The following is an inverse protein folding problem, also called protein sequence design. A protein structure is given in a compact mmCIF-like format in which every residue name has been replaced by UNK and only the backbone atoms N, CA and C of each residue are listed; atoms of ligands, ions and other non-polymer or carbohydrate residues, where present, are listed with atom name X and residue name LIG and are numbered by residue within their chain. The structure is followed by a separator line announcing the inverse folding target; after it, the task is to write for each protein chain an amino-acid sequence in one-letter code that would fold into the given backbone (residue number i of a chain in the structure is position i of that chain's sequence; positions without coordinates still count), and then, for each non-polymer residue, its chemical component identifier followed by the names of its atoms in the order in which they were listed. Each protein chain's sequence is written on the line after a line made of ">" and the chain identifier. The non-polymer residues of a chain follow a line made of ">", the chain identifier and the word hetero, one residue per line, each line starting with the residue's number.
data_IF_328986672129
#
_entry.id   IF_328986672129
#
_cell.length_a   1.000
_cell.length_b   1.000
_cell.length_c   1.000
_cell.angle_alpha   90.00
_cell.angle_beta   90.00
_cell.angle_gamma   90.00
#
_symmetry.space_group_name_H-M   'P 1'
#
loop_
_entity.id
_entity.type
_entity.pdbx_description
1 polymer ?
#
# COMPACT_ATOMS: atom_id res chain seq x y z
N UNK A 1 14.33 7.84 -26.07
CA UNK A 1 14.73 6.90 -24.65
C UNK A 1 16.22 5.91 -25.61
N UNK A 2 17.40 6.98 -24.93
CA UNK A 2 18.68 5.64 -25.47
C UNK A 2 18.70 4.24 -25.75
N UNK A 3 18.75 3.73 -26.64
CA UNK A 3 18.47 2.45 -26.85
C UNK A 3 20.15 2.04 -26.22
N UNK A 4 20.15 0.45 -25.67
CA UNK A 4 21.11 0.35 -25.02
C UNK A 4 22.38 -0.31 -26.02
N UNK A 5 23.50 0.01 -26.18
CA UNK A 5 24.38 -0.47 -27.16
C UNK A 5 25.09 -1.22 -27.10
N UNK A 6 24.58 -2.42 -25.86
CA UNK A 6 24.98 -3.36 -25.96
C UNK A 6 24.82 -4.71 -26.57
N UNK A 7 25.48 -5.99 -27.70
CA UNK A 7 24.60 -7.07 -27.83
C UNK A 7 24.10 -7.64 -26.86
N UNK A 8 23.23 -8.59 -27.41
CA UNK A 8 22.26 -9.13 -26.38
C UNK A 8 22.12 -10.63 -27.28
N UNK A 9 22.17 -11.82 -26.69
CA UNK A 9 21.78 -13.37 -27.59
C UNK A 9 20.64 -13.41 -26.92
N UNK A 10 19.75 -13.11 -28.04
CA UNK A 10 18.50 -14.10 -27.76
C UNK A 10 17.98 -15.53 -28.60
N UNK A 11 17.10 -16.54 -28.08
CA UNK A 11 16.87 -17.48 -28.74
C UNK A 11 16.51 -16.67 -30.24
N UNK A 12 16.44 -17.79 -31.62
CA UNK A 12 16.35 -17.49 -32.62
C UNK A 12 14.72 -17.45 -32.61
N UNK A 13 13.62 -18.32 -32.17
CA UNK A 13 12.34 -18.43 -32.13
C UNK A 13 11.91 -17.67 -31.44
N UNK A 14 12.34 -16.83 -30.38
CA UNK A 14 11.72 -15.34 -29.78
C UNK A 14 12.12 -14.42 -30.95
N UNK A 15 13.36 -14.06 -31.83
CA UNK A 15 13.28 -13.57 -32.56
C UNK A 15 12.73 -13.94 -33.87
N UNK A 16 12.41 -14.88 -34.42
CA UNK A 16 11.43 -15.30 -35.54
C UNK A 16 10.05 -14.80 -34.60
N UNK A 17 9.64 -15.02 -33.50
CA UNK A 17 8.08 -14.48 -33.15
C UNK A 17 7.89 -12.85 -32.91
N UNK A 18 9.37 -12.27 -32.45
CA UNK A 18 8.63 -10.89 -32.78
C UNK A 18 8.77 -10.38 -33.89
N UNK A 19 9.99 -10.53 -34.83
CA UNK A 19 9.87 -9.91 -36.36
C UNK A 19 8.11 -10.52 -36.74
N UNK A 20 7.15 -11.40 -36.69
CA UNK A 20 6.32 -11.85 -37.33
C UNK A 20 5.09 -11.03 -36.64
N UNK A 21 5.59 -10.80 -35.30
CA UNK A 21 4.03 -10.21 -34.19
C UNK A 21 4.53 -8.98 -34.76
N UNK A 22 5.58 -8.36 -34.55
CA UNK A 22 5.95 -7.13 -35.48
C UNK A 22 5.73 -6.27 -36.21
N UNK A 23 5.38 -7.22 -37.48
CA UNK A 23 5.10 -6.52 -39.06
C UNK A 23 3.29 -5.72 -38.90
N UNK A 24 2.58 -6.14 -38.31
CA UNK A 24 1.25 -5.41 -38.43
C UNK A 24 1.15 -4.11 -37.68
N UNK A 25 2.36 -4.11 -36.41
CA UNK A 25 2.53 -3.22 -35.96
C UNK A 25 3.01 -2.37 -36.12
N UNK A 26 4.12 -2.19 -37.11
CA UNK A 26 4.92 -1.17 -37.21
C UNK A 26 6.00 -1.59 -36.64
N UNK A 27 6.92 -2.52 -36.16
CA UNK A 27 7.24 -2.33 -34.80
C UNK A 27 8.78 -3.48 -35.61
N UNK A 28 9.79 -2.95 -35.14
CA UNK A 28 11.29 -4.25 -35.68
C UNK A 28 10.94 -5.25 -34.61
N UNK A 29 11.93 -5.96 -34.80
CA UNK A 29 11.75 -7.35 -34.05
C UNK A 29 12.45 -6.98 -32.73
N UNK A 30 13.46 -6.03 -32.58
CA UNK A 30 14.00 -5.11 -31.17
C UNK A 30 13.11 -4.80 -30.25
N UNK A 31 12.09 -3.72 -31.25
CA UNK A 31 11.02 -2.86 -30.31
C UNK A 31 9.59 -3.74 -29.86
N UNK A 32 9.29 -5.01 -30.52
CA UNK A 32 8.47 -5.66 -30.48
C UNK A 32 8.90 -6.33 -29.40
N UNK A 33 10.20 -7.47 -28.98
CA UNK A 33 10.94 -7.28 -27.69
C UNK A 33 10.53 -6.60 -26.27
N UNK A 34 10.88 -5.42 -26.88
CA UNK A 34 10.71 -4.35 -25.69
C UNK A 34 9.54 -3.73 -25.19
N UNK A 35 8.06 -3.96 -26.22
CA UNK A 35 7.14 -4.10 -25.94
C UNK A 35 6.56 -5.50 -24.81
N UNK A 36 6.93 -6.19 -25.15
CA UNK A 36 6.73 -7.83 -24.34
C UNK A 36 7.02 -7.63 -23.15
N UNK A 37 8.33 -7.03 -23.38
CA UNK A 37 9.07 -7.08 -22.16
C UNK A 37 8.48 -6.05 -20.72
N UNK A 38 8.29 -4.85 -21.27
CA UNK A 38 7.58 -3.87 -20.58
C UNK A 38 6.19 -4.39 -20.32
N UNK A 39 5.37 -4.95 -20.92
CA UNK A 39 3.64 -6.03 -20.24
C UNK A 39 4.69 -6.57 -19.13
N UNK A 40 5.24 -7.18 -19.69
CA UNK A 40 5.59 -8.55 -18.56
C UNK A 40 6.01 -7.98 -17.25
N UNK A 41 6.66 -6.97 -17.28
CA UNK A 41 7.34 -5.97 -15.93
C UNK A 41 6.07 -5.18 -15.38
N UNK A 42 5.32 -4.76 -16.25
CA UNK A 42 3.87 -4.29 -15.64
C UNK A 42 3.19 -5.55 -14.95
N UNK A 43 2.58 -6.75 -15.26
CA UNK A 43 2.16 -7.90 -14.92
C UNK A 43 2.84 -8.37 -14.03
N UNK A 44 4.07 -8.44 -13.77
CA UNK A 44 4.62 -9.43 -13.10
C UNK A 44 4.32 -9.46 -11.44
N UNK A 45 3.67 -8.62 -10.80
CA UNK A 45 2.96 -8.54 -9.16
C UNK A 45 1.91 -9.43 -9.37
N UNK A 46 1.06 -9.23 -10.42
CA UNK A 46 -0.35 -10.44 -10.11
C UNK A 46 -0.24 -11.50 -10.95
N UNK A 47 0.79 -11.42 -12.15
CA UNK A 47 1.10 -12.85 -12.44
C UNK A 47 2.23 -13.49 -12.94
N UNK A 48 2.01 -14.68 -12.38
CA UNK A 48 3.71 -15.31 -11.90
C UNK A 48 3.49 -16.39 -12.94
N UNK A 49 4.61 -17.26 -12.74
CA UNK A 49 5.24 -18.49 -13.74
C UNK A 49 3.65 -18.97 -13.40
N UNK A 50 3.57 -19.60 -12.76
CA UNK A 50 2.58 -20.67 -12.25
C UNK A 50 1.41 -20.27 -12.98
N UNK A 51 0.64 -19.08 -12.52
CA UNK A 51 0.19 -18.57 -13.39
C UNK A 51 -0.46 -18.69 -14.89
N UNK A 52 0.56 -17.94 -15.80
CA UNK A 52 0.87 -18.40 -17.14
C UNK A 52 0.36 -20.00 -17.50
N UNK A 53 1.77 -20.86 -16.88
CA UNK A 53 1.21 -22.28 -16.86
C UNK A 53 0.08 -22.66 -16.94
N UNK A 54 -0.47 -22.55 -16.10
CA UNK A 54 -2.27 -22.60 -15.80
C UNK A 54 -2.89 -22.30 -17.21
N UNK A 55 -2.88 -21.03 -17.58
CA UNK A 55 -3.68 -20.12 -18.80
C UNK A 55 -3.01 -21.05 -19.92
N UNK A 56 -1.94 -20.88 -20.20
CA UNK A 56 -0.92 -21.29 -21.61
C UNK A 56 -2.33 -23.20 -21.65
N UNK A 57 -2.15 -23.97 -20.70
CA UNK A 57 -2.79 -25.25 -20.48
C UNK A 57 -4.48 -24.85 -20.73
N UNK A 58 -4.71 -23.59 -20.60
CA UNK A 58 -6.47 -24.06 -20.41
C UNK A 58 -7.15 -24.18 -19.69
N UNK A 59 -5.70 -24.10 -18.35
CA UNK A 59 -6.60 -24.44 -16.77
C UNK A 59 -6.98 -23.57 -16.09
N UNK A 60 -6.87 -22.05 -16.36
CA UNK A 60 -7.09 -20.88 -15.92
C UNK A 60 -7.06 -19.76 -16.60
N UNK A 61 -8.02 -18.86 -16.12
CA UNK A 61 -8.39 -17.89 -17.34
C UNK A 61 -8.14 -16.54 -16.80
N UNK A 62 -7.65 -15.40 -17.35
CA UNK A 62 -7.16 -14.28 -16.94
C UNK A 62 -8.60 -13.08 -17.22
N UNK A 63 -9.14 -12.57 -16.11
CA UNK A 63 -10.03 -11.31 -16.59
C UNK A 63 -9.26 -10.08 -15.84
N UNK A 64 -9.56 -9.08 -16.25
CA UNK A 64 -9.57 -7.48 -16.27
C UNK A 64 -11.10 -7.39 -15.71
N UNK A 65 -10.77 -7.05 -14.10
CA UNK A 65 -11.87 -5.94 -14.08
C UNK A 65 -11.54 -4.67 -13.38
N UNK A 66 -12.65 -3.96 -13.57
CA UNK A 66 -12.44 -2.36 -13.88
C UNK A 66 -12.00 -2.10 -11.83
N UNK A 67 -11.11 -1.39 -11.57
CA UNK A 67 -10.70 -1.36 -9.90
C UNK A 67 -11.80 -0.07 -10.48
N UNK A 68 -13.24 -0.16 -9.16
CA UNK A 68 -14.09 0.48 -9.37
C UNK A 68 -13.51 1.35 -8.09
N UNK A 69 -12.46 2.46 -8.08
CA UNK A 69 -12.53 3.08 -6.64
C UNK A 69 -13.46 3.91 -6.45
N UNK A 70 -14.37 3.57 -5.52
CA UNK A 70 -15.59 4.41 -5.15
C UNK A 70 -15.07 5.45 -4.29
N UNK A 71 -15.37 7.03 -5.23
CA UNK A 71 -15.15 7.81 -4.31
C UNK A 71 -15.41 8.20 -2.72
N UNK A 72 -13.83 8.36 -2.07
CA UNK A 72 -14.39 8.39 -0.33
C UNK A 72 -15.18 9.62 -0.42
N UNK A 73 -16.45 9.18 0.28
CA UNK A 73 -17.27 10.32 0.53
C UNK A 73 -16.79 11.28 1.99
N UNK A 74 -16.06 12.18 1.81
CA UNK A 74 -15.38 12.66 3.27
C UNK A 74 -16.59 12.88 4.50
N UNK A 75 -17.62 13.36 4.02
CA UNK A 75 -18.69 13.07 4.80
C UNK A 75 -19.13 12.18 5.78
N UNK A 76 -18.61 10.63 4.89
CA UNK A 76 -18.58 9.58 6.19
C UNK A 76 -17.56 9.43 6.42
N UNK A 77 -16.47 9.66 5.95
CA UNK A 77 -14.90 9.57 7.12
C UNK A 77 -15.50 10.78 8.05
N UNK A 78 -15.50 11.84 7.79
CA UNK A 78 -16.17 12.51 9.16
C UNK A 78 -16.73 11.72 10.44
N UNK A 79 -17.84 11.41 9.52
CA UNK A 79 -18.81 11.17 10.42
C UNK A 79 -18.38 9.63 11.45
N UNK A 80 -18.02 9.12 10.79
CA UNK A 80 -17.11 7.86 11.58
C UNK A 80 -15.99 8.44 12.57
N UNK A 81 -15.37 9.29 12.15
CA UNK A 81 -14.24 10.02 13.22
C UNK A 81 -15.13 10.02 14.20
N UNK A 82 -16.34 11.35 14.27
CA UNK A 82 -16.65 11.79 15.04
C UNK A 82 -17.53 10.49 15.85
N UNK A 83 -17.98 9.54 15.39
CA UNK A 83 -18.79 8.87 16.54
C UNK A 83 -17.56 8.04 16.81
N UNK A 84 -16.37 7.50 16.83
CA UNK A 84 -15.34 7.20 17.28
C UNK A 84 -14.35 7.72 18.41
N UNK A 85 -14.47 9.63 17.97
CA UNK A 85 -14.53 10.27 18.92
C UNK A 85 -15.45 10.31 20.15
N UNK A 86 -17.03 10.03 20.19
CA UNK A 86 -18.08 10.34 20.89
C UNK A 86 -18.29 9.13 21.74
N UNK A 87 -17.59 7.69 20.92
CA UNK A 87 -17.90 6.69 21.83
C UNK A 87 -16.72 6.05 22.68
N UNK A 88 -15.78 6.94 22.57
CA UNK A 88 -14.58 6.55 23.22
C UNK A 88 -13.19 5.52 22.50
N UNK A 89 -14.36 4.97 21.66
CA UNK A 89 -13.23 4.24 20.40
C UNK A 89 -11.98 4.86 20.37
N UNK A 90 -11.99 5.79 19.45
CA UNK A 90 -11.04 6.21 19.07
C UNK A 90 -10.08 6.72 20.63
N UNK A 91 -10.12 6.94 21.90
CA UNK A 91 -9.44 7.08 22.98
C UNK A 91 -8.75 5.55 23.12
N UNK A 92 -9.71 4.89 23.31
CA UNK A 92 -9.00 3.30 23.50
C UNK A 92 -8.08 3.15 22.34
N UNK A 93 -8.27 3.01 20.94
CA UNK A 93 -7.26 2.84 19.99
C UNK A 93 -6.23 3.41 19.69
N UNK A 94 -6.05 4.70 20.43
CA UNK A 94 -4.78 5.39 20.32
C UNK A 94 -4.17 5.09 22.02
N UNK A 95 -4.69 4.72 22.92
CA UNK A 95 -3.94 4.34 24.05
C UNK A 95 -3.79 2.99 24.04
N UNK A 96 -3.59 2.26 23.12
CA UNK A 96 -3.70 0.95 23.16
C UNK A 96 -2.39 0.12 23.92
N UNK A 97 -2.45 -0.44 25.53
CA UNK A 97 -1.65 -0.50 25.81
C UNK A 97 -0.56 0.47 27.02
N UNK A 98 -1.00 1.39 26.25
CA UNK A 98 0.73 2.81 26.62
C UNK A 98 -0.22 3.84 27.84
N UNK A 99 0.90 4.46 28.82
CA UNK A 99 -0.10 5.57 29.77
C UNK A 99 0.11 6.68 28.71
N UNK A 100 -0.75 7.56 28.44
CA UNK A 100 -1.11 9.20 27.70
C UNK A 100 -0.79 9.97 28.66
N UNK A 101 -0.24 11.32 28.50
CA UNK A 101 0.07 12.52 29.24
C UNK A 101 -0.83 13.34 28.33
N UNK A 102 -1.70 14.13 28.80
CA UNK A 102 -2.80 15.34 28.50
C UNK A 102 -1.66 16.35 29.65
N UNK A 103 -2.51 17.49 29.08
CA UNK A 103 -2.38 18.88 29.95
C UNK A 103 -3.80 19.09 30.84
N UNK A 104 -3.44 18.46 32.31
CA UNK A 104 -4.49 18.84 33.07
C UNK A 104 -5.60 19.96 33.04
N UNK A 105 -6.53 19.68 32.82
CA UNK A 105 -7.97 20.67 33.33
C UNK A 105 -8.19 21.07 34.42
N UNK A 106 -8.13 20.27 35.30
CA UNK A 106 -8.20 20.66 36.60
C UNK A 106 -7.16 21.18 37.46
N UNK A 107 -5.63 21.11 36.83
CA UNK A 107 -4.65 21.71 38.17
C UNK A 107 -3.65 22.05 36.90
N UNK A 108 -3.34 23.80 36.41
CA UNK A 108 -3.03 24.30 35.93
C UNK A 108 -1.38 24.37 35.85
N UNK A 109 -0.41 24.03 34.80
CA UNK A 109 0.43 23.82 35.27
C UNK A 109 1.24 22.34 35.52
N UNK A 110 0.06 21.46 35.69
CA UNK A 110 0.49 20.02 35.77
C UNK A 110 -0.21 19.08 34.62
N UNK A 111 -0.02 17.84 34.44
CA UNK A 111 -0.46 16.56 33.23
C UNK A 111 -0.89 15.62 34.42
N UNK A 112 -2.07 15.01 33.59
CA UNK A 112 -2.70 13.89 33.75
C UNK A 112 -2.15 13.00 32.91
N UNK A 113 -1.83 11.87 33.61
CA UNK A 113 -1.52 10.54 33.29
C UNK A 113 -2.43 9.62 33.05
N UNK A 114 -3.26 9.25 31.99
CA UNK A 114 -4.28 8.57 31.62
C UNK A 114 -3.53 7.02 31.28
N UNK A 115 -4.05 6.14 32.25
CA UNK A 115 -3.71 4.69 32.10
C UNK A 115 -4.61 4.02 31.41
N UNK A 116 -4.38 2.84 30.65
CA UNK A 116 -4.95 1.78 29.83
C UNK A 116 -6.12 1.36 30.50
N UNK A 117 -6.44 1.19 31.40
CA UNK A 117 -7.45 0.90 32.15
C UNK A 117 -8.22 2.04 32.96
N UNK A 118 -8.00 3.05 32.38
CA UNK A 118 -9.20 4.31 32.61
C UNK A 118 -8.33 5.04 33.90
N UNK A 119 -7.45 4.41 34.88
CA UNK A 119 -6.93 5.65 35.97
C UNK A 119 -6.50 6.60 35.41
N UNK A 120 -6.67 7.82 35.96
CA UNK A 120 -6.05 8.68 36.25
C UNK A 120 -5.22 9.24 36.92
N UNK A 121 -4.10 9.82 37.13
CA UNK A 121 -3.24 10.76 37.90
C UNK A 121 -2.97 11.90 37.66
N UNK A 122 -2.60 12.75 38.47
CA UNK A 122 -1.91 14.52 38.18
C UNK A 122 -0.94 14.56 38.70
N UNK A 123 0.14 14.94 37.94
CA UNK A 123 1.00 14.88 38.24
C UNK A 123 2.34 15.91 37.24
N UNK A 124 3.63 15.66 36.94
CA UNK A 124 4.20 16.35 36.41
C UNK A 124 5.56 15.75 36.17
N UNK A 125 6.54 15.40 35.20
CA UNK A 125 8.00 15.09 34.62
C UNK A 125 8.94 15.41 35.98
N UNK A 126 9.57 15.09 36.47
CA UNK A 126 11.04 15.49 36.92
C UNK A 126 12.44 14.74 37.02
N UNK A 127 13.19 15.27 36.11
CA UNK A 127 14.24 14.29 35.85
C UNK A 127 13.72 13.23 34.87
N UNK A 128 12.29 13.41 33.97
CA UNK A 128 12.19 12.20 33.27
C UNK A 128 11.56 11.34 33.23
N UNK A 129 10.99 11.40 34.80
CA UNK A 129 9.94 10.53 35.66
C UNK A 129 9.22 11.41 35.54
N UNK A 130 7.59 10.60 35.52
CA UNK A 130 6.43 11.12 35.93
C UNK A 130 5.98 11.18 37.80
N UNK A 131 5.33 11.93 38.42
CA UNK A 131 5.39 11.93 40.10
C UNK A 131 4.21 12.42 39.72
N UNK A 132 3.06 11.61 40.47
CA UNK A 132 1.93 12.03 40.96
C UNK A 132 2.15 12.78 42.07
N UNK A 133 0.78 13.89 42.45
CA UNK A 133 0.94 14.89 43.19
C UNK A 133 -0.58 15.22 43.85
#
# INVERSE_FOLDING_TARGET
>A
MVKATSPVRLKSSLMNAATVAGIPLQRTAAEQIEYWADIGRKVARNVDPEILLAVQAGLAVLRVEDAVCAPVDPDEVFKIHERECKSGALSEAIASGSVRYQASLSKLGYLEACHPDGYIEVGHFINGQFIAK
#
